data_IF_798710748841
#
_entry.id   IF_798710748841
#
_cell.length_a   1.000
_cell.length_b   1.000
_cell.length_c   1.000
_cell.angle_alpha   90.00
_cell.angle_beta   90.00
_cell.angle_gamma   90.00
#
_symmetry.space_group_name_H-M   'P 1'
#
loop_
_entity.id
_entity.type
_entity.pdbx_description
1 polymer ?
#
# COMPACT_ATOMS: atom_id res chain seq x y z
N UNK A 1 -7.97 2.93 15.97
CA UNK A 1 -8.34 3.93 17.02
C UNK A 1 -6.49 4.64 17.35
N UNK A 2 -6.66 5.69 17.33
CA UNK A 2 -5.36 6.62 17.28
C UNK A 2 -5.22 6.29 18.94
N UNK A 3 -4.01 6.15 18.91
CA UNK A 3 -3.21 5.81 20.24
C UNK A 3 -2.67 7.03 20.76
N UNK A 4 -3.54 8.31 21.34
CA UNK A 4 -3.64 9.65 21.91
C UNK A 4 -2.14 9.33 23.40
N UNK A 5 -1.65 8.58 24.09
CA UNK A 5 -1.05 8.08 25.08
C UNK A 5 0.31 7.69 24.14
N UNK A 6 0.42 7.32 23.28
CA UNK A 6 1.86 6.90 22.69
C UNK A 6 1.81 8.73 21.80
N UNK A 7 1.09 8.77 21.02
CA UNK A 7 1.26 10.47 20.31
C UNK A 7 1.83 11.49 21.18
N UNK A 8 1.39 11.65 22.39
CA UNK A 8 1.54 12.56 23.20
C UNK A 8 2.89 12.44 23.99
N UNK A 9 3.32 11.43 24.19
CA UNK A 9 5.19 11.46 24.71
C UNK A 9 5.81 11.32 23.45
N UNK A 10 5.52 11.05 22.56
CA UNK A 10 6.71 11.15 21.10
C UNK A 10 6.39 12.71 21.19
N UNK A 11 5.64 13.40 20.67
CA UNK A 11 5.35 15.27 20.58
C UNK A 11 6.43 15.77 21.65
N UNK A 12 5.65 15.21 22.95
CA UNK A 12 6.45 15.82 24.39
C UNK A 12 7.94 15.46 24.00
N UNK A 13 8.80 14.34 23.64
CA UNK A 13 9.76 13.85 23.10
C UNK A 13 10.35 14.94 21.93
N UNK A 14 9.95 14.85 21.41
CA UNK A 14 10.23 15.77 19.78
C UNK A 14 10.23 17.10 20.37
N UNK A 15 9.63 17.90 21.26
CA UNK A 15 9.58 19.43 21.81
C UNK A 15 10.62 19.46 22.82
N UNK A 16 10.89 18.15 23.20
CA UNK A 16 12.18 18.54 24.13
C UNK A 16 11.51 18.37 25.56
N UNK A 17 9.96 18.61 25.90
CA UNK A 17 9.54 18.56 26.82
C UNK A 17 9.29 17.17 27.77
N UNK A 18 9.49 17.55 29.14
CA UNK A 18 8.92 16.58 30.05
C UNK A 18 6.89 16.29 30.04
N UNK A 19 7.14 14.94 30.46
CA UNK A 19 5.66 14.64 30.38
C UNK A 19 4.81 15.72 31.91
N UNK A 20 5.75 16.29 32.87
CA UNK A 20 5.70 16.52 33.90
C UNK A 20 5.42 18.14 33.61
N UNK A 21 5.94 18.42 32.61
CA UNK A 21 6.04 19.95 32.23
C UNK A 21 4.17 20.39 31.61
N UNK A 22 4.11 19.35 30.94
CA UNK A 22 2.75 19.53 30.16
C UNK A 22 1.64 19.27 30.74
N UNK A 23 2.07 18.62 31.94
CA UNK A 23 1.18 18.29 32.99
C UNK A 23 0.87 19.37 34.20
N UNK A 24 1.93 20.40 34.48
CA UNK A 24 1.82 21.81 34.98
C UNK A 24 1.39 22.90 34.52
N UNK A 25 1.73 22.90 32.75
CA UNK A 25 0.64 23.80 31.97
C UNK A 25 -0.54 23.51 31.70
N UNK A 26 -0.87 22.75 32.25
CA UNK A 26 -2.60 21.85 31.96
C UNK A 26 -3.36 22.00 33.53
N UNK A 27 -2.31 22.36 34.57
CA UNK A 27 -2.62 22.74 36.00
C UNK A 27 -3.26 21.41 36.11
N UNK A 28 -2.30 19.98 35.93
CA UNK A 28 -2.71 18.97 36.73
C UNK A 28 -1.49 18.00 36.74
N UNK A 29 -2.07 16.73 37.30
CA UNK A 29 -0.72 15.52 37.78
C UNK A 29 -0.45 15.00 36.76
N UNK A 30 0.73 14.74 36.34
CA UNK A 30 1.13 13.48 35.53
C UNK A 30 -0.11 12.32 35.34
N UNK A 31 -0.07 11.70 36.65
CA UNK A 31 -0.99 10.47 36.98
C UNK A 31 -2.37 10.73 35.87
N UNK A 32 -2.73 11.94 36.31
CA UNK A 32 -4.25 12.74 35.76
C UNK A 32 -4.67 12.52 34.63
N UNK A 33 -3.24 13.20 33.59
CA UNK A 33 -2.78 13.43 32.15
C UNK A 33 -2.82 12.09 32.28
N UNK A 34 -2.26 11.02 32.04
CA UNK A 34 -2.16 9.95 31.55
C UNK A 34 -3.48 9.15 31.40
N UNK A 35 -3.78 9.21 32.60
CA UNK A 35 -5.50 8.86 33.09
C UNK A 35 -6.62 9.39 31.75
N UNK A 36 -6.32 10.79 31.97
CA UNK A 36 -7.15 11.43 30.57
C UNK A 36 -7.37 10.64 29.20
N UNK A 37 -5.63 10.73 28.53
CA UNK A 37 -5.84 10.07 27.41
C UNK A 37 -6.01 8.61 27.44
N UNK A 38 -6.27 8.17 28.30
CA UNK A 38 -6.41 6.35 28.32
C UNK A 38 -7.95 6.35 27.81
N UNK A 39 -7.93 5.04 27.06
CA UNK A 39 -9.49 5.33 26.53
C UNK A 39 -9.83 6.06 25.63
N UNK A 40 -11.13 6.43 25.70
CA UNK A 40 -11.92 7.15 24.95
C UNK A 40 -11.67 8.91 25.23
N UNK A 41 -10.74 9.86 25.36
CA UNK A 41 -10.82 11.08 26.10
C UNK A 41 -12.07 11.43 24.95
N UNK A 42 -12.58 12.88 25.94
CA UNK A 42 -13.02 13.87 25.74
C UNK A 42 -12.67 14.66 24.35
N UNK A 43 -13.06 15.46 23.42
CA UNK A 43 -12.75 16.60 22.52
C UNK A 43 -12.13 17.69 23.28
N UNK A 44 -12.63 18.24 24.32
CA UNK A 44 -12.28 18.66 25.05
C UNK A 44 -10.74 18.98 25.81
N UNK A 45 -10.27 17.72 26.30
CA UNK A 45 -9.07 17.22 26.97
C UNK A 45 -8.30 17.37 25.67
N UNK A 46 -8.72 16.65 24.60
CA UNK A 46 -7.44 16.79 23.35
C UNK A 46 -6.93 17.85 23.43
N UNK A 47 -8.41 19.10 23.36
CA UNK A 47 -7.49 20.33 22.53
C UNK A 47 -6.72 20.85 24.42
N UNK A 48 -7.32 20.73 25.46
CA UNK A 48 -6.40 21.56 26.43
C UNK A 48 -4.93 20.84 26.17
N UNK A 49 -4.65 19.59 25.75
CA UNK A 49 -4.01 18.62 25.80
C UNK A 49 -2.63 19.57 24.28
N UNK A 50 -3.11 20.00 23.66
CA UNK A 50 -2.61 20.22 22.14
C UNK A 50 -2.47 21.74 22.25
N UNK A 51 -3.26 22.54 23.20
CA UNK A 51 -2.53 23.71 23.38
C UNK A 51 -1.46 23.66 24.32
N UNK A 52 -1.39 22.94 25.48
CA UNK A 52 -0.20 22.60 26.68
C UNK A 52 0.98 21.94 25.85
N UNK A 53 1.20 21.84 24.78
CA UNK A 53 2.14 21.12 24.19
C UNK A 53 1.94 21.88 22.83
N UNK A 54 1.32 23.41 22.29
CA UNK A 54 1.24 24.28 20.88
C UNK A 54 1.51 23.40 20.07
N UNK A 55 0.78 22.56 19.58
CA UNK A 55 0.17 21.97 18.70
C UNK A 55 -0.98 21.72 17.82
N UNK A 56 -1.54 21.30 17.12
CA UNK A 56 -2.83 21.24 16.53
C UNK A 56 -3.73 19.37 17.00
N UNK A 57 -4.60 19.83 17.59
CA UNK A 57 -5.52 18.56 18.04
C UNK A 57 -5.14 17.39 16.80
N UNK A 58 -4.99 18.27 15.31
CA UNK A 58 -4.57 16.90 14.63
C UNK A 58 -3.32 16.26 14.96
N UNK A 59 -2.46 16.71 15.35
CA UNK A 59 -1.28 15.96 15.66
C UNK A 59 -0.99 15.04 16.44
N UNK A 60 -2.08 15.19 17.23
CA UNK A 60 -2.22 14.08 18.77
C UNK A 60 -3.21 12.97 17.93
N UNK A 61 -3.96 13.37 17.27
CA UNK A 61 -4.74 11.88 17.12
C UNK A 61 -3.93 11.74 15.37
N UNK A 62 -3.05 12.13 14.86
CA UNK A 62 -2.19 11.34 13.24
C UNK A 62 -1.43 11.92 13.12
N UNK A 63 -0.48 11.63 14.42
CA UNK A 63 0.60 11.59 14.75
C UNK A 63 1.11 10.25 14.20
N UNK A 64 1.80 10.28 12.68
CA UNK A 64 2.39 9.16 12.02
C UNK A 64 3.86 9.17 12.57
N UNK A 65 4.25 7.91 12.58
CA UNK A 65 5.12 7.17 13.16
C UNK A 65 6.09 7.39 12.46
N UNK A 66 7.09 8.25 12.93
CA UNK A 66 8.50 9.11 12.33
C UNK A 66 8.92 8.52 11.34
N UNK A 67 9.29 8.93 10.04
CA UNK A 67 10.49 9.00 9.03
C UNK A 67 10.02 9.69 7.94
N UNK A 68 10.49 10.91 7.24
CA UNK A 68 10.71 11.41 6.34
C UNK A 68 11.04 10.25 5.23
N UNK A 69 10.20 9.56 4.73
CA UNK A 69 11.12 8.99 3.73
C UNK A 69 12.35 9.90 2.70
N UNK A 70 11.82 11.22 2.56
CA UNK A 70 12.29 12.22 1.61
C UNK A 70 12.14 13.40 1.93
N UNK A 71 12.90 14.08 0.81
CA UNK A 71 12.89 15.47 1.00
C UNK A 71 12.53 15.72 -0.85
N UNK A 72 12.01 16.56 -1.07
CA UNK A 72 11.62 17.40 -2.52
C UNK A 72 11.45 18.67 -2.33
N UNK A 73 12.10 19.38 -3.39
CA UNK A 73 12.17 20.63 -3.41
C UNK A 73 11.75 21.24 -4.86
N UNK A 74 10.38 22.08 -4.69
CA UNK A 74 9.99 22.20 -5.64
C UNK A 74 9.27 23.91 -5.83
N UNK A 75 10.27 24.54 -6.83
CA UNK A 75 10.00 25.76 -6.86
C UNK A 75 10.43 26.92 -5.61
N UNK A 76 11.54 25.85 -5.43
CA UNK A 76 12.17 26.76 -4.30
C UNK A 76 11.39 26.29 -2.71
N UNK A 77 10.13 25.91 -2.80
CA UNK A 77 9.50 25.00 -1.14
C UNK A 77 9.83 23.91 -1.41
N UNK A 78 10.12 23.47 0.34
CA UNK A 78 10.49 22.16 0.46
C UNK A 78 9.29 21.37 0.89
N UNK A 79 9.29 20.30 0.26
CA UNK A 79 8.22 19.05 0.72
C UNK A 79 9.08 17.60 1.49
N UNK A 80 7.99 17.24 2.42
CA UNK A 80 8.19 16.61 3.38
C UNK A 80 7.78 14.93 2.53
N UNK A 81 8.29 13.90 2.51
CA UNK A 81 7.95 12.85 1.73
C UNK A 81 7.28 11.92 3.03
N UNK A 82 5.93 11.71 3.57
CA UNK A 82 6.00 10.95 4.51
C UNK A 82 5.55 9.70 4.11
N UNK A 83 5.95 8.64 5.07
CA UNK A 83 5.04 7.45 4.56
C UNK A 83 3.79 7.51 4.61
N UNK A 84 3.33 6.76 3.27
CA UNK A 84 1.50 6.75 3.01
C UNK A 84 0.98 5.77 4.08
N UNK A 85 -0.60 6.38 4.76
CA UNK A 85 -1.12 6.17 5.68
C UNK A 85 -1.47 4.66 4.99
N UNK A 86 -1.32 3.72 6.50
CA UNK A 86 -2.04 2.31 6.40
C UNK A 86 -3.37 2.17 5.35
N UNK A 87 -3.67 3.03 4.80
CA UNK A 87 -5.32 3.29 4.63
C UNK A 87 -5.21 3.16 2.81
N UNK A 88 -4.46 3.59 2.21
CA UNK A 88 -3.66 3.76 0.98
C UNK A 88 -2.74 2.39 0.33
N UNK A 89 -3.49 1.98 -0.88
CA UNK A 89 -2.95 0.94 -1.70
C UNK A 89 -2.12 1.60 -1.81
N UNK A 90 -0.75 0.75 -1.64
CA UNK A 90 0.10 0.46 -2.51
C UNK A 90 0.49 -0.41 -3.46
N UNK A 91 0.33 0.18 -4.79
CA UNK A 91 1.05 -0.38 -5.81
C UNK A 91 2.27 -0.74 -5.51
N UNK A 92 2.69 -1.92 -6.18
CA UNK A 92 4.06 -2.12 -5.94
C UNK A 92 4.74 -2.30 -7.16
N UNK A 93 6.11 -1.61 -7.38
CA UNK A 93 6.89 -1.35 -8.36
C UNK A 93 7.79 -2.07 -8.92
N UNK A 94 7.53 -3.05 -9.77
CA UNK A 94 8.30 -3.97 -10.63
C UNK A 94 9.23 -3.18 -11.60
N UNK A 95 10.76 -3.14 -10.96
CA UNK A 95 12.33 -2.40 -11.80
C UNK A 95 12.72 -3.89 -12.40
N UNK A 96 12.19 -5.05 -11.98
CA UNK A 96 13.12 -6.24 -12.57
C UNK A 96 12.16 -7.49 -12.45
N UNK A 97 12.40 -7.69 -14.15
CA UNK A 97 11.67 -8.90 -14.31
C UNK A 97 11.41 -10.49 -13.64
N UNK A 98 12.54 -11.04 -13.11
CA UNK A 98 12.68 -11.56 -12.25
C UNK A 98 11.79 -11.86 -10.93
N UNK A 99 11.88 -10.73 -10.25
CA UNK A 99 10.65 -10.46 -9.08
C UNK A 99 9.37 -10.82 -10.04
N UNK A 100 8.80 -9.73 -10.86
CA UNK A 100 7.61 -9.83 -11.51
C UNK A 100 7.08 -10.81 -11.89
N UNK A 101 7.75 -11.78 -12.09
CA UNK A 101 7.71 -13.57 -12.62
C UNK A 101 7.37 -14.09 -11.59
N UNK A 102 8.23 -13.92 -10.75
CA UNK A 102 8.34 -14.44 -9.34
C UNK A 102 6.61 -14.32 -8.82
N UNK A 103 6.06 -13.05 -8.59
CA UNK A 103 4.73 -13.06 -8.30
C UNK A 103 3.43 -13.03 -9.36
N UNK A 104 4.02 -13.27 -10.52
CA UNK A 104 3.31 -13.78 -11.33
C UNK A 104 2.85 -15.14 -11.09
N UNK A 105 3.93 -16.01 -10.89
CA UNK A 105 3.73 -17.35 -10.61
C UNK A 105 3.36 -17.77 -9.32
N UNK A 106 3.96 -17.38 -8.30
CA UNK A 106 2.74 -17.24 -6.95
C UNK A 106 1.48 -16.86 -7.15
N UNK A 107 1.45 -16.25 -7.47
CA UNK A 107 -0.38 -15.08 -7.39
C UNK A 107 -0.95 -16.38 -8.65
N UNK A 108 -0.88 -16.39 -9.85
CA UNK A 108 -1.56 -17.79 -10.74
C UNK A 108 -1.82 -19.02 -9.84
N UNK A 109 -0.61 -19.58 -9.59
CA UNK A 109 -0.36 -20.22 -8.50
C UNK A 109 -1.76 -20.68 -7.48
N UNK A 110 -1.82 -19.79 -7.03
CA UNK A 110 -2.72 -19.79 -5.67
C UNK A 110 -4.13 -19.55 -5.98
N UNK A 111 -4.10 -18.78 -7.48
CA UNK A 111 -5.49 -17.70 -7.81
C UNK A 111 -6.55 -19.73 -8.29
N UNK A 112 -6.01 -19.89 -8.93
CA UNK A 112 -6.34 -21.63 -9.49
C UNK A 112 -6.79 -22.38 -8.46
N UNK A 113 -6.78 -22.28 -7.03
CA UNK A 113 -7.31 -23.00 -6.61
C UNK A 113 -8.15 -22.57 -5.24
N UNK A 114 -8.29 -20.81 -5.50
CA UNK A 114 -9.16 -20.06 -4.61
C UNK A 114 -10.23 -19.89 -5.53
N UNK A 115 -11.52 -19.90 -4.21
CA UNK A 115 -12.69 -20.01 -4.53
C UNK A 115 -13.52 -18.57 -4.80
N UNK A 116 -12.50 -17.49 -4.65
CA UNK A 116 -12.95 -15.96 -4.31
C UNK A 116 -11.82 -14.91 -5.68
N UNK A 117 -12.61 -14.55 -6.46
CA UNK A 117 -11.69 -13.77 -7.42
C UNK A 117 -10.91 -12.60 -6.14
N UNK A 118 -9.39 -13.11 -7.01
CA UNK A 118 -8.10 -12.27 -6.61
C UNK A 118 -7.41 -11.19 -7.33
N UNK A 119 -6.80 -10.62 -7.05
CA UNK A 119 -6.18 -9.60 -8.35
C UNK A 119 -4.62 -9.50 -8.03
N UNK A 120 -3.56 -9.39 -8.97
CA UNK A 120 -2.27 -8.90 -8.45
C UNK A 120 -2.25 -7.63 -9.39
N UNK A 121 -1.74 -6.80 -8.95
CA UNK A 121 -1.93 -5.30 -9.19
C UNK A 121 -0.30 -4.79 -9.24
N UNK A 122 0.00 -4.00 -10.45
CA UNK A 122 1.64 -3.49 -10.36
C UNK A 122 1.97 -2.33 -11.46
N UNK A 123 2.86 -1.73 -10.88
CA UNK A 123 3.77 -0.76 -12.11
C UNK A 123 4.80 -1.02 -12.93
N UNK A 124 4.59 -1.20 -14.00
CA UNK A 124 6.64 -1.45 -14.60
C UNK A 124 7.18 0.11 -15.32
N UNK A 125 8.33 -0.47 -15.53
CA UNK A 125 9.48 0.63 -15.46
C UNK A 125 8.99 2.28 -15.78
N UNK A 126 7.90 2.25 -17.41
CA UNK A 126 7.26 3.25 -17.60
C UNK A 126 6.01 3.79 -16.71
N UNK A 127 6.15 3.41 -15.86
CA UNK A 127 4.62 3.85 -14.78
C UNK A 127 3.69 3.18 -15.22
N UNK A 128 3.66 2.45 -15.97
CA UNK A 128 2.48 1.40 -16.87
C UNK A 128 1.75 0.73 -15.64
N UNK A 129 0.51 0.96 -15.64
CA UNK A 129 0.24 0.03 -14.38
C UNK A 129 -0.72 -1.48 -15.36
N UNK A 130 -0.11 -2.76 -14.55
CA UNK A 130 -0.73 -3.47 -14.68
C UNK A 130 -1.97 -4.19 -13.68
N UNK A 131 -2.93 -4.58 -14.09
CA UNK A 131 -4.35 -5.46 -13.17
C UNK A 131 -4.44 -6.86 -13.55
N UNK A 132 -4.03 -7.55 -12.78
CA UNK A 132 -3.76 -9.58 -13.23
C UNK A 132 -5.05 -9.82 -12.40
N UNK A 133 -6.19 -10.41 -13.32
CA UNK A 133 -7.57 -10.22 -12.16
C UNK A 133 -8.32 -12.04 -12.64
N UNK A 134 -8.34 -12.94 -11.40
CA UNK A 134 -8.48 -14.04 -11.45
C UNK A 134 -10.28 -13.66 -11.38
N UNK A 135 -10.95 -14.17 -12.07
CA UNK A 135 -12.22 -14.53 -12.05
C UNK A 135 -12.79 -15.91 -12.02
N UNK A 136 -13.15 -16.43 -10.94
CA UNK A 136 -13.20 -18.22 -10.72
C UNK A 136 -14.67 -18.60 -11.15
N UNK A 137 -15.45 -17.48 -11.37
CA UNK A 137 -16.88 -17.80 -11.70
C UNK A 137 -16.98 -18.04 -13.25
N UNK A 138 -15.86 -17.51 -14.10
CA UNK A 138 -15.97 -17.30 -15.35
C UNK A 138 -14.82 -18.72 -15.67
N UNK A 139 -14.23 -19.28 -15.08
CA UNK A 139 -12.81 -19.69 -15.37
C UNK A 139 -12.10 -18.83 -16.37
N UNK A 140 -11.73 -17.56 -15.69
CA UNK A 140 -10.42 -16.69 -16.57
C UNK A 140 -9.20 -16.35 -15.65
N UNK A 141 -8.80 -15.73 -16.49
CA UNK A 141 -7.82 -14.79 -16.04
C UNK A 141 -7.71 -13.44 -17.08
N UNK A 142 -7.87 -11.71 -16.22
CA UNK A 142 -7.99 -10.70 -17.48
C UNK A 142 -7.00 -10.19 -16.69
N UNK A 143 -5.97 -10.23 -17.84
CA UNK A 143 -4.55 -8.93 -17.72
C UNK A 143 -5.34 -7.79 -18.37
N UNK A 144 -5.04 -6.61 -17.70
CA UNK A 144 -5.30 -5.07 -17.98
C UNK A 144 -3.95 -4.47 -17.80
N UNK A 145 -3.57 -3.90 -19.51
CA UNK A 145 -2.38 -2.98 -19.32
C UNK A 145 -2.83 -1.44 -19.25
N UNK A 146 -2.37 -0.62 -18.17
CA UNK A 146 -2.81 0.72 -18.77
C UNK A 146 -1.79 1.50 -18.84
N UNK A 147 -1.44 2.04 -20.75
CA UNK A 147 -0.46 3.12 -20.93
C UNK A 147 -0.51 4.10 -20.22
N UNK A 148 0.81 4.95 -20.35
CA UNK A 148 0.94 6.37 -19.89
C UNK A 148 0.06 7.43 -20.61
N UNK A 149 -0.19 6.98 -22.09
CA UNK A 149 -1.10 7.31 -23.33
C UNK A 149 -2.67 7.75 -23.08
N UNK A 150 -2.71 6.67 -21.70
CA UNK A 150 -4.39 6.81 -21.26
C UNK A 150 -4.80 5.36 -22.31
N UNK A 151 -4.58 4.52 -23.39
CA UNK A 151 -4.68 3.71 -24.02
C UNK A 151 -4.56 2.18 -23.10
N UNK A 152 -5.95 1.83 -23.12
CA UNK A 152 -5.59 0.48 -22.43
C UNK A 152 -5.93 -0.91 -23.28
N UNK A 153 -5.26 -1.92 -23.14
CA UNK A 153 -5.14 -3.23 -23.66
C UNK A 153 -6.05 -4.26 -22.79
N UNK A 154 -6.45 -5.27 -23.11
CA UNK A 154 -6.91 -6.39 -22.02
C UNK A 154 -6.99 -7.72 -22.73
N UNK A 155 -6.30 -8.79 -22.02
CA UNK A 155 -5.94 -10.24 -22.49
C UNK A 155 -6.61 -11.05 -21.66
N UNK A 156 -7.93 -11.72 -22.05
CA UNK A 156 -8.63 -12.89 -21.45
C UNK A 156 -7.66 -13.82 -21.74
N UNK A 157 -7.31 -14.81 -20.49
CA UNK A 157 -7.03 -16.06 -20.75
C UNK A 157 -8.30 -17.62 -20.36
N UNK A 158 -8.77 -17.65 -20.87
CA UNK A 158 -9.88 -18.73 -20.86
C UNK A 158 -9.32 -20.32 -20.61
N UNK A 159 -9.82 -20.97 -19.34
CA UNK A 159 -9.13 -22.07 -18.76
C UNK A 159 -9.30 -23.26 -19.78
N UNK A 160 -10.59 -23.25 -20.72
CA UNK A 160 -10.56 -24.51 -21.80
C UNK A 160 -9.53 -24.20 -22.86
N UNK A 161 -9.10 -22.99 -23.02
CA UNK A 161 -7.82 -22.55 -23.67
C UNK A 161 -6.29 -22.50 -23.20
N UNK A 162 -6.57 -23.18 -22.05
CA UNK A 162 -5.33 -23.52 -20.76
C UNK A 162 -5.46 -24.43 -20.02
N UNK A 163 -5.77 -25.41 -20.41
CA UNK A 163 -6.06 -26.79 -19.69
C UNK A 163 -5.61 -27.65 -20.06
N UNK A 164 -5.05 -28.48 -19.27
CA UNK A 164 -4.76 -30.05 -18.84
C UNK A 164 -5.65 -31.16 -18.85
N UNK A 165 -6.19 -31.60 -19.58
CA UNK A 165 -7.15 -32.42 -19.38
C UNK A 165 -6.59 -33.89 -18.81
N UNK A 166 -7.85 -34.35 -17.52
CA UNK A 166 -7.38 -35.27 -16.73
C UNK A 166 -9.14 -35.93 -15.83
N UNK A 167 -9.02 -37.27 -16.86
CA UNK A 167 -10.48 -37.59 -16.66
C UNK A 167 -11.56 -37.17 -17.11
N UNK A 168 -11.49 -36.75 -18.14
CA UNK A 168 -12.30 -35.76 -18.67
C UNK A 168 -12.36 -34.04 -17.91
N UNK A 169 -11.69 -34.08 -17.43
CA UNK A 169 -12.04 -32.62 -16.58
C UNK A 169 -10.91 -31.62 -17.10
N UNK A 170 -11.18 -30.83 -17.42
CA UNK A 170 -10.04 -29.27 -17.88
C UNK A 170 -10.08 -29.20 -16.05
N UNK A 171 -8.24 -28.87 -16.21
CA UNK A 171 -7.73 -28.19 -15.17
C UNK A 171 -6.96 -27.38 -15.84
N UNK A 172 -6.30 -26.03 -15.07
CA UNK A 172 -5.58 -25.38 -15.72
C UNK A 172 -4.23 -25.66 -15.84
N UNK A 173 -3.25 -25.32 -16.90
CA UNK A 173 -2.22 -25.76 -17.16
C UNK A 173 -1.73 -24.49 -16.63
N UNK A 174 -1.24 -24.84 -15.07
CA UNK A 174 -0.88 -23.43 -14.39
C UNK A 174 0.70 -22.64 -14.98
N UNK A 175 1.39 -23.82 -15.62
CA UNK A 175 2.71 -23.62 -16.41
C UNK A 175 2.25 -22.66 -17.41
N UNK A 176 1.55 -23.00 -18.47
CA UNK A 176 1.38 -22.57 -20.19
C UNK A 176 0.81 -21.03 -19.35
N UNK A 177 -0.71 -20.99 -18.81
CA UNK A 177 -0.94 -19.53 -18.97
C UNK A 177 0.09 -18.63 -17.83
N UNK A 178 0.76 -19.45 -16.86
CA UNK A 178 1.48 -18.57 -16.83
C UNK A 178 3.04 -17.71 -17.08
N UNK A 179 3.14 -18.70 -18.49
CA UNK A 179 4.21 -18.11 -19.30
C UNK A 179 3.70 -17.63 -20.30
N UNK A 180 2.49 -17.57 -20.73
CA UNK A 180 1.83 -16.77 -21.12
C UNK A 180 1.34 -14.85 -21.05
N UNK A 181 0.60 -15.34 -19.69
CA UNK A 181 0.58 -13.93 -18.83
C UNK A 181 1.63 -13.23 -18.73
N UNK A 182 3.46 -13.62 -18.99
CA UNK A 182 4.51 -13.43 -18.56
C UNK A 182 5.03 -12.63 -19.80
N UNK A 183 4.45 -13.45 -20.68
CA UNK A 183 5.13 -12.77 -22.30
C UNK A 183 4.02 -11.52 -22.45
N UNK A 184 3.08 -11.41 -22.28
CA UNK A 184 1.86 -10.53 -22.75
C UNK A 184 2.48 -9.47 -21.69
N UNK A 185 2.57 -9.73 -20.52
CA UNK A 185 3.23 -8.38 -19.35
C UNK A 185 4.87 -8.04 -20.11
N UNK A 186 5.59 -8.54 -20.44
CA UNK A 186 6.62 -8.57 -20.86
C UNK A 186 6.91 -7.65 -22.60
N UNK A 187 6.04 -7.93 -23.22
CA UNK A 187 5.64 -7.48 -24.94
C UNK A 187 5.16 -6.25 -24.42
N UNK A 188 4.56 -6.17 -23.53
CA UNK A 188 3.52 -4.88 -23.25
C UNK A 188 5.04 -3.53 -22.79
N UNK A 189 6.08 -3.71 -21.85
CA UNK A 189 6.98 -2.98 -21.28
C UNK A 189 7.74 -2.42 -23.04
N UNK A 190 7.72 -0.82 -23.03
CA UNK A 190 8.27 -0.11 -24.38
C UNK A 190 9.76 -0.91 -24.32
N UNK A 191 10.13 -1.07 -25.69
CA UNK A 191 11.39 -2.06 -26.39
C UNK A 191 12.71 -1.31 -25.62
N UNK A 192 12.79 -0.34 -24.80
CA UNK A 192 14.00 0.32 -24.49
C UNK A 192 14.96 -0.66 -23.24
N UNK A 193 14.55 -1.94 -23.38
CA UNK A 193 15.52 -2.87 -22.67
C UNK A 193 16.41 -3.89 -23.39
N UNK A 194 16.42 -3.21 -24.60
CA UNK A 194 17.31 -3.87 -25.78
C UNK A 194 18.74 -3.43 -25.74
N UNK A 195 19.59 -2.62 -24.45
CA UNK A 195 20.30 -2.21 -24.43
C UNK A 195 21.01 -2.10 -22.93
N UNK A 196 21.01 -3.34 -22.65
CA UNK A 196 22.56 -3.31 -21.55
C UNK A 196 23.04 -4.78 -20.90
#
# INVERSE_FOLDING_TARGET
MADIEKNLREIARAKGLKLSDIAARMGTTVSNLLTSVKGNPTVSKIQDIAEALGVGVSDLLTLRPESAQGLVVIDGKTWQIARPSNAVVQIPTYNRFDVLRGDVRFFVARAVEETKGSCLMGLVETMELFCLLHDPCNEMFHLSLCYGEGQTKTYPYDKMEYCSWKDDVAVWDVQQVTEEIIGDLEGAVPAMLRQE
#
